data_IF_246490345631
#
_entry.id   IF_246490345631
#
_cell.length_a   1.000
_cell.length_b   1.000
_cell.length_c   1.000
_cell.angle_alpha   90.00
_cell.angle_beta   90.00
_cell.angle_gamma   90.00
#
_symmetry.space_group_name_H-M   'P 1'
#
loop_
_entity.id
_entity.type
_entity.pdbx_description
1 polymer ?
#
# COMPACT_ATOMS: atom_id res chain seq x y z
N UNK A 1 8.22 -28.48 -23.59
CA UNK A 1 9.12 -28.85 -22.60
C UNK A 1 9.01 -27.27 -21.99
N UNK A 2 7.75 -27.01 -20.91
CA UNK A 2 7.77 -25.37 -20.61
C UNK A 2 9.50 -25.34 -19.55
N UNK A 3 10.24 -24.30 -20.22
CA UNK A 3 10.82 -23.85 -19.06
C UNK A 3 10.42 -23.09 -18.21
N UNK A 4 10.08 -23.47 -16.89
CA UNK A 4 10.33 -22.74 -15.43
C UNK A 4 11.40 -21.79 -15.37
N UNK A 5 11.16 -20.83 -15.67
CA UNK A 5 12.32 -19.58 -15.82
C UNK A 5 12.48 -19.40 -13.82
N UNK A 6 13.68 -19.29 -13.54
CA UNK A 6 13.61 -19.03 -12.02
C UNK A 6 13.03 -17.43 -11.92
N UNK A 7 12.19 -17.22 -11.18
CA UNK A 7 11.27 -15.64 -11.30
C UNK A 7 12.55 -14.78 -9.92
N UNK A 8 13.91 -15.43 -9.88
CA UNK A 8 14.73 -14.11 -9.18
C UNK A 8 14.41 -13.13 -9.20
N UNK A 9 13.47 -12.28 -7.83
CA UNK A 9 13.57 -10.75 -7.76
C UNK A 9 14.55 -10.06 -6.79
N UNK A 10 15.57 -9.64 -6.89
CA UNK A 10 16.83 -9.20 -5.48
C UNK A 10 15.61 -7.82 -5.04
N UNK A 11 15.51 -8.16 -3.78
CA UNK A 11 15.67 -6.80 -3.11
C UNK A 11 17.01 -6.28 -2.73
N UNK A 12 17.36 -4.80 -3.41
CA UNK A 12 18.74 -4.28 -3.18
C UNK A 12 18.46 -3.39 -2.10
N UNK A 13 19.49 -3.55 -1.07
CA UNK A 13 19.88 -2.83 -0.07
C UNK A 13 20.39 -1.92 -0.47
N UNK A 14 19.73 -0.97 0.21
CA UNK A 14 20.28 0.43 0.63
C UNK A 14 21.14 1.25 -0.36
N UNK A 15 20.48 2.39 -0.82
CA UNK A 15 20.74 3.59 -0.74
C UNK A 15 20.13 4.65 -1.68
N UNK A 16 18.87 4.71 -1.99
CA UNK A 16 18.09 6.07 -2.64
C UNK A 16 18.78 6.34 -3.87
N UNK A 17 18.50 5.29 -4.85
CA UNK A 17 18.21 5.10 -6.11
C UNK A 17 17.12 4.53 -7.03
N UNK A 18 16.36 3.96 -5.99
CA UNK A 18 14.56 3.33 -6.02
C UNK A 18 13.33 4.13 -5.25
N UNK A 19 13.74 5.44 -5.38
CA UNK A 19 12.81 6.21 -4.83
C UNK A 19 12.64 6.44 -6.85
N UNK A 20 11.20 5.70 -7.21
CA UNK A 20 10.27 6.92 -8.05
C UNK A 20 10.14 5.64 -9.16
N UNK A 21 11.19 4.64 -9.80
CA UNK A 21 11.28 3.73 -11.17
C UNK A 21 11.09 2.19 -10.96
N UNK A 22 10.90 1.57 -10.15
CA UNK A 22 10.14 0.34 -9.82
C UNK A 22 10.35 -0.52 -8.24
N UNK A 23 9.96 -0.20 -7.44
CA UNK A 23 9.51 -1.17 -5.76
C UNK A 23 8.76 -2.51 -6.92
N UNK A 24 9.68 -3.22 -6.34
CA UNK A 24 9.30 -4.50 -6.86
C UNK A 24 9.64 -5.68 -5.20
N UNK A 25 9.74 -5.24 -4.15
CA UNK A 25 9.71 -5.75 -3.28
C UNK A 25 7.93 -6.08 -3.27
N UNK A 26 8.06 -7.26 -2.31
CA UNK A 26 6.48 -8.03 -2.43
C UNK A 26 5.65 -7.28 -1.65
N UNK A 27 4.27 -7.08 -2.22
CA UNK A 27 3.24 -6.79 -1.98
C UNK A 27 2.32 -7.41 -0.18
N UNK A 28 2.57 -6.61 0.68
CA UNK A 28 2.14 -6.95 1.73
C UNK A 28 0.85 -6.98 2.11
N UNK A 29 -0.16 -6.17 1.73
CA UNK A 29 -1.47 -5.90 1.62
C UNK A 29 -2.08 -5.16 0.57
N UNK A 30 -3.34 -5.02 0.39
CA UNK A 30 -4.19 -3.97 -0.95
C UNK A 30 -5.51 -3.87 -0.51
N UNK A 31 -6.22 -2.86 -0.29
CA UNK A 31 -7.13 -2.15 -0.19
C UNK A 31 -7.97 -1.52 -1.66
N UNK A 32 -9.54 -1.94 -1.04
CA UNK A 32 -10.23 -1.17 -1.85
C UNK A 32 -11.13 0.03 -1.51
N UNK A 33 -10.40 1.23 -1.78
CA UNK A 33 -11.39 2.20 -1.12
C UNK A 33 -12.34 2.25 -2.04
N UNK A 34 -13.68 2.51 -1.16
CA UNK A 34 -14.74 2.83 -1.74
C UNK A 34 -15.36 4.26 -1.65
N UNK A 35 -14.64 5.28 -0.96
CA UNK A 35 -14.82 6.63 -0.88
C UNK A 35 -14.34 7.46 -1.75
N UNK A 36 -13.00 7.04 -2.10
CA UNK A 36 -12.08 7.32 -3.95
C UNK A 36 -12.31 6.79 -5.12
N UNK A 37 -13.02 5.15 -4.76
CA UNK A 37 -12.99 4.67 -5.82
C UNK A 37 -11.75 4.15 -6.63
N UNK A 38 -10.89 3.22 -5.76
CA UNK A 38 -9.56 3.47 -5.79
C UNK A 38 -9.22 2.27 -5.03
N UNK A 39 -8.42 1.60 -5.59
CA UNK A 39 -7.59 0.09 -4.92
C UNK A 39 -6.14 0.91 -4.33
N UNK A 40 -5.64 0.29 -3.28
CA UNK A 40 -4.31 0.77 -2.60
C UNK A 40 -3.82 -0.21 -2.67
N UNK A 41 -2.48 -0.04 -2.91
CA UNK A 41 -1.49 -1.60 -3.06
C UNK A 41 0.09 -1.01 -1.79
N UNK A 42 0.17 -1.67 -0.67
CA UNK A 42 0.76 -1.12 -0.30
C UNK A 42 1.95 -2.37 -0.47
N UNK A 43 3.21 -1.99 -0.89
CA UNK A 43 4.46 -3.07 -0.86
C UNK A 43 5.47 -2.70 0.65
N UNK A 44 6.28 -4.00 0.43
CA UNK A 44 6.75 -4.07 2.00
C UNK A 44 8.00 -3.01 1.92
N UNK A 45 8.01 -2.59 0.70
CA UNK A 45 9.20 -1.47 0.58
C UNK A 45 8.33 -0.12 -0.01
N UNK A 46 8.53 1.02 -0.12
CA UNK A 46 7.94 2.44 -0.80
C UNK A 46 7.00 2.93 -0.58
N UNK A 47 6.58 3.75 -1.76
CA UNK A 47 5.07 4.70 -1.07
C UNK A 47 3.29 3.53 -1.60
N UNK A 48 2.61 3.92 -1.17
CA UNK A 48 1.29 3.37 -1.68
C UNK A 48 1.11 3.88 -3.10
N UNK A 49 0.75 2.57 -3.67
CA UNK A 49 0.66 2.73 -4.88
C UNK A 49 -1.24 2.76 -5.24
N UNK A 50 -1.72 3.68 -5.69
CA UNK A 50 -2.87 4.01 -6.01
C UNK A 50 -3.48 3.53 -7.59
N UNK A 51 -4.12 2.44 -7.95
CA UNK A 51 -4.84 2.24 -8.73
C UNK A 51 -6.34 2.40 -9.25
N UNK A 52 -6.61 3.29 -10.49
CA UNK A 52 -7.77 3.79 -10.33
C UNK A 52 -9.07 2.62 -10.97
N UNK A 53 -8.45 1.43 -11.67
CA UNK A 53 -9.63 0.64 -12.25
C UNK A 53 -8.46 -0.47 -12.47
N UNK A 54 -9.10 -1.76 -12.32
CA UNK A 54 -8.82 -3.20 -12.92
C UNK A 54 -7.55 -3.27 -13.29
N UNK A 55 -8.23 -2.56 -14.82
CA UNK A 55 -7.58 -2.72 -15.87
C UNK A 55 -5.94 -2.47 -15.80
N UNK A 56 -5.42 -1.24 -14.85
CA UNK A 56 -4.30 -0.62 -14.60
C UNK A 56 -3.41 -1.73 -13.71
N UNK A 57 -4.08 -2.81 -13.17
CA UNK A 57 -3.12 -3.93 -12.84
C UNK A 57 -2.87 -4.42 -13.86
N UNK A 58 -3.20 -4.83 -15.27
CA UNK A 58 -2.46 -5.24 -16.14
C UNK A 58 -1.46 -4.71 -16.72
N UNK A 59 -0.80 -3.27 -16.42
CA UNK A 59 0.75 -2.65 -16.46
C UNK A 59 1.35 -3.40 -15.42
N UNK A 60 1.03 -4.22 -14.64
CA UNK A 60 2.21 -4.77 -13.30
C UNK A 60 2.71 -6.48 -13.81
N UNK A 61 3.86 -6.36 -14.13
CA UNK A 61 3.93 -8.03 -14.67
C UNK A 61 3.76 -9.32 -13.55
N UNK A 62 3.37 -10.39 -14.41
CA UNK A 62 2.79 -11.54 -13.83
C UNK A 62 3.33 -11.75 -12.21
N UNK A 63 4.34 -11.47 -11.79
CA UNK A 63 5.17 -11.70 -10.54
C UNK A 63 4.97 -10.55 -9.25
N UNK A 64 4.46 -9.95 -10.07
CA UNK A 64 3.55 -8.57 -8.81
C UNK A 64 2.08 -8.83 -8.57
N UNK A 65 1.43 -9.63 -10.10
CA UNK A 65 0.01 -9.73 -9.81
C UNK A 65 -0.23 -10.96 -8.69
N UNK A 66 0.98 -12.37 -9.00
CA UNK A 66 1.14 -13.30 -8.33
C UNK A 66 1.32 -12.65 -6.52
N UNK A 67 2.03 -11.88 -6.39
CA UNK A 67 2.21 -11.30 -4.73
C UNK A 67 1.40 -10.69 -4.52
N UNK A 68 0.12 -9.58 -5.35
CA UNK A 68 -1.36 -9.66 -4.83
C UNK A 68 -1.85 -10.14 -4.79
N UNK A 69 -2.12 -11.53 -5.05
CA UNK A 69 -3.02 -12.72 -4.72
C UNK A 69 -2.50 -13.33 -3.38
N UNK A 70 -1.08 -13.01 -3.22
CA UNK A 70 -1.16 -14.02 -2.02
C UNK A 70 -1.27 -12.76 -0.60
N UNK A 71 -1.14 -11.21 -1.18
CA UNK A 71 -1.09 -10.54 -0.15
C UNK A 71 -2.57 -10.50 0.60
N UNK A 72 -3.01 -9.66 1.83
CA UNK A 72 -3.86 -9.62 2.61
C UNK A 72 -4.57 -8.96 1.63
N UNK A 73 -6.16 -8.72 1.21
CA UNK A 73 -7.17 -8.14 0.83
C UNK A 73 -8.01 -7.62 1.77
N UNK A 74 -8.19 -5.80 2.13
CA UNK A 74 -8.97 -5.41 2.62
C UNK A 74 -9.98 -4.66 1.96
N UNK A 75 -10.79 -4.87 2.26
CA UNK A 75 -12.08 -4.30 1.45
C UNK A 75 -13.66 -4.08 2.77
N UNK A 76 -12.90 -3.01 3.33
CA UNK A 76 -14.24 -2.35 4.63
C UNK A 76 -15.76 -2.47 4.44
N UNK A 77 -15.55 -1.33 2.95
CA UNK A 77 -16.99 -1.35 2.13
C UNK A 77 -17.86 -2.62 1.89
N UNK A 78 -17.15 -3.88 1.87
CA UNK A 78 -17.97 -5.11 1.37
C UNK A 78 -18.59 -4.72 0.35
N UNK A 79 -17.78 -4.38 -0.67
CA UNK A 79 -17.78 -3.35 -2.17
C UNK A 79 -17.75 -5.22 -2.92
N UNK A 80 -19.20 -5.60 -3.53
CA UNK A 80 -19.06 -6.78 -4.11
C UNK A 80 -18.37 -7.02 -5.39
N UNK A 81 -18.09 -5.09 -6.60
CA UNK A 81 -16.93 -5.40 -7.64
C UNK A 81 -15.81 -5.65 -6.71
N UNK A 82 -15.11 -4.95 -5.71
CA UNK A 82 -14.08 -4.94 -5.27
C UNK A 82 -13.52 -6.76 -4.80
N UNK A 83 -14.99 -7.60 -4.68
CA UNK A 83 -14.64 -9.13 -4.50
C UNK A 83 -14.38 -9.62 -5.49
N UNK A 84 -15.12 -9.43 -6.66
CA UNK A 84 -15.24 -10.18 -7.87
C UNK A 84 -13.69 -10.36 -8.51
N UNK A 85 -13.38 -8.69 -8.14
CA UNK A 85 -11.90 -8.27 -8.86
C UNK A 85 -10.98 -8.63 -7.94
N UNK A 86 -10.60 -9.26 -6.66
CA UNK A 86 -10.02 -9.83 -5.76
C UNK A 86 -10.17 -11.64 -6.66
N UNK A 87 -11.50 -12.15 -6.64
CA UNK A 87 -11.53 -13.32 -6.86
C UNK A 87 -10.81 -13.42 -8.45
N UNK A 88 -11.41 -12.84 -9.58
CA UNK A 88 -10.54 -12.21 -10.58
C UNK A 88 -8.94 -12.80 -10.76
N UNK A 89 -8.18 -11.81 -9.83
CA UNK A 89 -6.81 -11.66 -9.87
C UNK A 89 -6.82 -13.37 -9.07
N UNK A 90 -7.07 -13.81 -8.01
CA UNK A 90 -7.15 -15.34 -8.28
C UNK A 90 -7.20 -16.19 -9.19
N UNK A 91 -8.42 -16.14 -9.98
CA UNK A 91 -8.20 -17.19 -10.94
C UNK A 91 -7.32 -17.23 -12.05
N UNK A 92 -6.80 -16.21 -12.54
CA UNK A 92 -5.66 -15.26 -13.10
C UNK A 92 -4.19 -16.17 -12.35
N UNK A 93 -4.40 -15.79 -11.42
CA UNK A 93 -2.59 -16.67 -11.08
C UNK A 93 -2.54 -18.08 -10.57
N UNK A 94 -4.47 -18.83 -10.49
CA UNK A 94 -3.96 -19.77 -10.46
C UNK A 94 -3.86 -20.77 -11.79
N UNK A 95 -4.45 -20.27 -12.88
CA UNK A 95 -4.89 -20.14 -14.50
C UNK A 95 -3.64 -19.85 -15.37
N UNK A 96 -2.39 -19.50 -15.07
CA UNK A 96 -1.29 -18.79 -15.25
C UNK A 96 -2.16 -17.68 -16.25
N UNK A 97 -2.69 -16.84 -15.77
CA UNK A 97 -3.19 -15.70 -16.46
C UNK A 97 -3.59 -15.72 -18.03
N UNK A 98 -4.70 -16.65 -18.12
CA UNK A 98 -5.53 -17.06 -19.73
C UNK A 98 -6.46 -15.80 -20.01
N UNK A 99 -6.43 -14.74 -19.66
CA UNK A 99 -7.33 -13.81 -19.95
C UNK A 99 -6.43 -11.99 -19.64
N UNK A 100 -5.66 -12.06 -18.60
CA UNK A 100 -5.29 -10.64 -18.24
C UNK A 100 -3.92 -10.72 -19.16
N UNK A 101 -4.06 -9.74 -19.61
CA UNK A 101 -2.09 -9.13 -20.44
C UNK A 101 -1.65 -8.36 -19.07
N UNK A 102 -0.43 -9.21 -18.86
CA UNK A 102 0.78 -8.31 -18.09
C UNK A 102 1.83 -7.41 -18.81
N UNK A 103 2.53 -6.88 -17.48
CA UNK A 103 3.17 -6.26 -18.33
C UNK A 103 4.32 -6.88 -18.30
N UNK A 104 5.42 -6.58 -19.73
CA UNK A 104 6.26 -7.51 -20.37
C UNK A 104 7.56 -6.58 -20.00
N UNK A 105 8.39 -7.30 -19.15
CA UNK A 105 10.03 -6.53 -19.05
C UNK A 105 10.61 -6.53 -20.37
N UNK A 106 11.13 -5.94 -20.51
CA UNK A 106 13.07 -6.11 -21.71
C UNK A 106 13.75 -6.63 -20.93
N UNK A 107 13.97 -8.01 -21.58
CA UNK A 107 15.70 -8.92 -20.96
C UNK A 107 16.42 -7.62 -21.39
N UNK A 108 17.58 -7.90 -20.40
CA UNK A 108 18.74 -7.47 -20.48
C UNK A 108 19.98 -8.38 -20.01
N UNK A 109 21.49 -8.28 -20.46
CA UNK A 109 22.46 -8.76 -20.26
C UNK A 109 23.05 -7.74 -19.51
N UNK A 110 24.09 -8.29 -18.37
CA UNK A 110 25.08 -7.28 -17.79
C UNK A 110 26.22 -7.68 -18.83
N UNK A 111 26.99 -6.69 -18.99
CA UNK A 111 28.07 -6.66 -19.67
C UNK A 111 29.26 -7.02 -18.87
N UNK A 112 28.91 -6.90 -17.08
CA UNK A 112 30.27 -6.76 -16.49
C UNK A 112 30.05 -7.84 -15.49
N UNK A 113 28.59 -8.21 -15.09
CA UNK A 113 28.78 -8.72 -14.18
C UNK A 113 28.32 -10.49 -15.02
N UNK A 114 29.14 -11.31 -14.26
CA UNK A 114 29.18 -12.71 -14.83
C UNK A 114 28.43 -13.56 -12.92
N UNK A 115 27.02 -14.19 -13.56
CA UNK A 115 26.47 -14.97 -12.54
C UNK A 115 27.67 -16.37 -12.43
N UNK A 116 28.32 -16.17 -10.32
CA UNK A 116 29.00 -17.21 -10.48
C UNK A 116 28.99 -18.59 -10.26
N UNK A 117 27.27 -19.28 -10.14
CA UNK A 117 27.33 -20.53 -10.45
C UNK A 117 27.19 -20.66 -11.52
N UNK A 118 26.57 -20.47 -12.87
CA UNK A 118 26.40 -20.75 -13.83
C UNK A 118 27.29 -20.21 -15.18
N UNK A 119 28.28 -19.46 -14.60
CA UNK A 119 29.35 -18.81 -15.12
C UNK A 119 29.47 -17.57 -16.52
N UNK A 120 27.45 -17.67 -16.78
CA UNK A 120 26.96 -16.87 -17.66
C UNK A 120 26.47 -15.38 -17.30
N UNK A 121 26.96 -14.83 -18.54
CA UNK A 121 26.43 -13.32 -18.81
C UNK A 121 25.01 -13.47 -17.78
N UNK A 122 25.02 -12.39 -16.32
CA UNK A 122 24.12 -12.43 -15.79
C UNK A 122 22.81 -11.25 -16.51
N UNK A 123 21.27 -11.89 -16.28
CA UNK A 123 20.41 -11.86 -17.06
C UNK A 123 19.41 -10.97 -16.09
N UNK A 124 18.79 -9.77 -16.17
CA UNK A 124 18.18 -9.30 -15.74
C UNK A 124 16.57 -8.59 -16.54
N UNK A 125 15.98 -8.28 -16.13
CA UNK A 125 14.03 -7.73 -16.47
C UNK A 125 13.98 -6.28 -16.57
N UNK A 126 14.27 -5.41 -17.19
CA UNK A 126 13.62 -4.31 -16.38
C UNK A 126 11.53 -3.90 -16.81
N UNK A 127 11.21 -3.54 -16.29
CA UNK A 127 9.95 -3.53 -16.81
C UNK A 127 9.31 -1.60 -16.62
N UNK A 128 8.09 -1.29 -17.50
CA UNK A 128 7.76 0.34 -17.29
C UNK A 128 6.72 0.28 -15.56
N UNK A 129 6.93 1.35 -15.72
CA UNK A 129 6.54 1.70 -14.17
C UNK A 129 4.99 1.39 -14.90
N UNK A 130 4.22 0.61 -13.43
CA UNK A 130 2.89 0.74 -13.73
C UNK A 130 1.98 1.86 -13.90
N UNK A 131 0.56 1.59 -13.98
CA UNK A 131 -0.06 2.48 -14.07
C UNK A 131 -0.72 3.59 -12.77
N UNK A 132 -0.37 4.24 -12.26
CA UNK A 132 -0.53 4.60 -10.92
C UNK A 132 -1.07 5.87 -10.74
N UNK A 133 -2.32 6.48 -10.18
CA UNK A 133 -2.93 7.71 -10.08
C UNK A 133 -1.38 8.76 -8.74
N UNK A 134 -0.82 9.75 -10.18
CA UNK A 134 0.12 10.14 -9.11
C UNK A 134 -0.51 11.83 -8.35
N UNK A 135 -1.79 12.11 -8.82
CA UNK A 135 -3.04 12.77 -7.73
C UNK A 135 -4.03 11.75 -7.31
N UNK A 136 -3.79 11.68 -6.11
CA UNK A 136 -4.86 11.14 -5.84
C UNK A 136 -5.90 12.02 -4.38
N UNK A 137 -7.19 12.10 -5.46
CA UNK A 137 -8.41 12.96 -4.15
C UNK A 137 -7.92 12.59 -2.75
N UNK A 138 -8.04 13.59 -1.78
CA UNK A 138 -7.84 13.76 -0.41
C UNK A 138 -9.07 12.61 0.28
N UNK A 139 -8.46 11.33 1.01
CA UNK A 139 -9.56 10.50 1.90
C UNK A 139 -10.88 11.72 2.18
N UNK A 140 -12.23 10.98 2.07
CA UNK A 140 -13.39 11.62 1.97
C UNK A 140 -13.47 12.37 3.35
N UNK A 141 -13.69 13.08 3.97
CA UNK A 141 -14.01 13.68 5.54
C UNK A 141 -14.91 12.22 6.00
N UNK A 142 -14.88 12.26 6.69
CA UNK A 142 -15.68 11.57 8.53
C UNK A 142 -16.68 12.37 9.35
N UNK A 143 -17.33 12.29 9.57
CA UNK A 143 -18.35 13.03 10.69
C UNK A 143 -17.58 13.45 11.95
N UNK A 144 -17.76 14.38 12.46
CA UNK A 144 -16.66 15.09 13.42
C UNK A 144 -17.27 13.67 14.62
N UNK A 145 -16.10 13.62 15.65
CA UNK A 145 -16.82 12.32 16.73
C UNK A 145 -16.80 11.43 15.99
N UNK A 146 -16.39 10.80 14.96
CA UNK A 146 -16.20 9.09 14.46
C UNK A 146 -15.66 8.29 15.13
N UNK A 147 -15.01 9.05 16.11
CA UNK A 147 -13.30 8.24 16.76
C UNK A 147 -14.34 7.79 18.27
N UNK A 148 -15.81 8.56 18.51
CA UNK A 148 -16.12 8.32 19.77
C UNK A 148 -16.15 7.32 20.82
N UNK A 149 -16.12 5.74 20.05
CA UNK A 149 -15.63 5.34 21.27
C UNK A 149 -14.28 4.18 20.86
N UNK A 150 -13.40 5.40 20.62
CA UNK A 150 -11.79 4.91 20.55
C UNK A 150 -11.31 4.42 22.08
N UNK A 151 -11.06 3.28 21.20
CA UNK A 151 -10.06 2.53 22.59
C UNK A 151 -8.50 2.45 22.07
N UNK A 152 -8.51 2.43 21.52
CA UNK A 152 -6.62 2.29 20.80
C UNK A 152 -6.94 2.75 19.37
N UNK A 153 -4.93 2.13 19.11
CA UNK A 153 -4.87 2.36 17.84
C UNK A 153 -2.91 1.66 17.83
N UNK A 154 -3.23 0.71 16.90
CA UNK A 154 -1.70 0.00 16.74
C UNK A 154 -1.21 -0.12 15.75
N UNK A 155 -0.24 -0.46 15.53
CA UNK A 155 0.69 -0.58 14.13
C UNK A 155 1.11 -2.12 14.03
N UNK A 156 0.07 -2.49 13.05
CA UNK A 156 0.46 -3.89 12.07
C UNK A 156 1.76 -3.87 11.05
N UNK A 157 2.77 -4.79 11.87
CA UNK A 157 3.54 -4.78 11.27
C UNK A 157 3.87 -5.64 9.93
N UNK A 158 2.54 -6.47 9.80
CA UNK A 158 2.65 -7.07 8.68
C UNK A 158 1.72 -7.04 7.60
N UNK A 159 1.13 -5.94 8.03
CA UNK A 159 0.67 -5.03 6.39
C UNK A 159 0.84 -3.80 6.75
N UNK A 160 1.74 -3.45 7.57
CA UNK A 160 2.39 -1.93 7.34
C UNK A 160 1.60 -1.14 7.13
N UNK A 161 0.47 -1.08 8.66
CA UNK A 161 -0.79 -0.52 8.41
C UNK A 161 -1.21 -0.10 9.78
N UNK A 162 -1.55 1.23 10.16
CA UNK A 162 -2.10 1.79 11.40
C UNK A 162 -3.55 1.15 11.33
N UNK A 163 -3.86 0.70 12.59
CA UNK A 163 -5.22 0.04 12.82
C UNK A 163 -6.39 0.93 14.19
N UNK A 164 -6.86 1.07 13.69
CA UNK A 164 -7.99 1.84 14.89
C UNK A 164 -8.82 1.39 14.73
N UNK A 165 -9.14 0.63 16.21
CA UNK A 165 -10.24 0.20 17.31
C UNK A 165 -11.16 1.16 17.49
N UNK A 166 -12.43 1.10 17.16
CA UNK A 166 -13.76 1.50 17.32
C UNK A 166 -14.59 1.25 18.83
N UNK A 167 -14.49 0.02 18.99
CA UNK A 167 -15.30 -0.45 19.51
C UNK A 167 -14.94 -1.90 20.44
N UNK A 168 -15.15 -2.42 21.74
CA UNK A 168 -14.37 -3.42 22.55
C UNK A 168 -15.73 -4.62 22.64
N UNK A 169 -16.23 -4.41 21.86
CA UNK A 169 -17.33 -5.68 22.59
C UNK A 169 -17.76 -5.70 20.30
N UNK A 170 -16.80 -5.21 19.46
CA UNK A 170 -17.15 -5.57 18.30
C UNK A 170 -15.53 -5.21 17.65
N UNK A 171 -14.72 -6.41 17.54
CA UNK A 171 -13.43 -6.73 16.84
C UNK A 171 -13.44 -6.01 15.50
N UNK A 172 -14.54 -6.28 14.60
CA UNK A 172 -14.79 -5.57 13.23
C UNK A 172 -14.80 -4.29 12.93
N UNK A 173 -15.05 -3.64 13.77
CA UNK A 173 -15.49 -2.24 13.96
C UNK A 173 -13.81 -1.01 14.35
N UNK A 174 -13.10 -1.51 13.00
CA UNK A 174 -11.93 -0.98 13.22
C UNK A 174 -11.92 -0.32 11.56
N UNK A 175 -10.92 0.69 11.42
CA UNK A 175 -10.13 1.29 10.80
C UNK A 175 -8.98 1.06 10.50
N UNK A 176 -8.64 0.77 9.00
CA UNK A 176 -7.58 0.20 8.58
C UNK A 176 -6.53 1.54 7.71
N UNK A 177 -5.69 2.33 8.42
CA UNK A 177 -5.01 3.19 7.59
C UNK A 177 -3.59 2.70 6.88
N UNK A 178 -3.79 2.35 5.90
CA UNK A 178 -2.20 2.33 4.55
C UNK A 178 -1.57 3.35 4.47
N UNK A 179 -2.17 4.46 4.01
CA UNK A 179 -1.12 6.06 3.86
C UNK A 179 -1.43 6.77 4.87
N UNK A 180 -0.59 7.10 5.69
CA UNK A 180 -0.88 7.90 7.30
C UNK A 180 -1.24 9.45 6.54
N UNK A 181 -1.51 10.01 5.43
CA UNK A 181 -2.27 10.95 4.83
C UNK A 181 -3.87 10.86 5.10
N UNK A 182 -4.51 9.22 5.18
CA UNK A 182 -5.79 9.29 4.99
C UNK A 182 -6.13 9.23 6.71
N UNK A 183 -5.26 9.65 7.63
CA UNK A 183 -5.27 10.00 9.02
C UNK A 183 -6.28 11.82 8.95
N UNK A 184 -6.08 11.91 7.49
CA UNK A 184 -6.51 13.78 7.61
C UNK A 184 -7.97 13.43 7.01
N UNK A 185 -8.61 12.71 7.12
CA UNK A 185 -10.11 12.72 7.33
C UNK A 185 -10.92 12.66 8.29
N UNK A 186 -10.19 12.72 9.39
CA UNK A 186 -10.97 12.83 10.75
C UNK A 186 -10.52 14.19 11.17
N UNK A 187 -11.92 14.70 12.00
CA UNK A 187 -11.83 16.07 12.34
C UNK A 187 -11.07 16.23 13.92
N UNK A 188 -11.08 17.48 14.39
CA UNK A 188 -10.21 18.14 15.50
C UNK A 188 -10.34 17.39 16.70
N UNK A 189 -11.73 16.62 17.41
CA UNK A 189 -11.38 15.59 18.40
C UNK A 189 -11.25 14.69 18.62
N UNK A 190 -11.57 13.99 16.98
CA UNK A 190 -11.06 12.78 16.62
C UNK A 190 -8.95 12.76 16.61
N UNK A 191 -8.49 13.60 16.02
CA UNK A 191 -7.24 14.10 15.90
C UNK A 191 -6.74 14.18 17.22
N UNK A 192 -7.23 14.60 18.16
CA UNK A 192 -6.98 15.07 19.71
C UNK A 192 -6.90 13.51 20.07
N UNK A 193 -7.70 12.73 19.83
CA UNK A 193 -7.58 11.70 20.53
C UNK A 193 -6.36 10.81 20.38
N UNK A 194 -6.40 10.82 18.98
CA UNK A 194 -5.17 9.92 18.20
C UNK A 194 -3.67 10.96 18.88
N UNK A 195 -3.78 12.30 19.00
CA UNK A 195 -2.70 12.30 19.47
C UNK A 195 -2.06 12.71 21.19
N UNK A 196 -3.49 12.05 21.65
CA UNK A 196 -3.34 11.92 22.95
C UNK A 196 -3.05 10.75 23.57
N UNK A 197 -3.05 10.24 22.68
CA UNK A 197 -2.88 8.22 22.83
C UNK A 197 -1.57 7.75 21.93
N UNK A 198 -0.69 7.43 22.25
CA UNK A 198 0.16 7.03 21.99
C UNK A 198 0.15 5.50 20.25
N UNK A 199 0.56 5.35 19.31
CA UNK A 199 0.30 4.12 18.46
C UNK A 199 0.94 2.99 19.34
N UNK A 200 0.36 1.84 19.71
CA UNK A 200 0.91 0.40 20.24
C UNK A 200 1.67 0.23 19.07
N UNK A 201 2.90 0.02 19.71
CA UNK A 201 4.04 -0.76 18.09
C UNK A 201 4.56 -2.32 18.81
N UNK A 202 4.87 -2.60 18.10
CA UNK A 202 4.99 -4.33 18.53
C UNK A 202 6.19 -4.83 17.70
N UNK A 203 7.24 -5.72 18.07
CA UNK A 203 8.15 -5.91 17.59
C UNK A 203 9.45 -4.97 17.20
N UNK A 204 9.50 -3.48 17.49
CA UNK A 204 10.29 -2.75 16.97
C UNK A 204 10.05 -2.22 15.89
N UNK A 205 9.02 -2.09 15.56
CA UNK A 205 8.63 -1.36 13.89
C UNK A 205 7.67 0.17 14.46
N UNK A 206 8.67 0.43 15.25
CA UNK A 206 9.26 2.43 15.70
C UNK A 206 8.86 3.05 14.55
N UNK A 207 9.88 2.54 13.59
CA UNK A 207 10.62 3.45 12.66
C UNK A 207 9.60 3.25 11.37
N UNK A 208 8.76 2.24 11.39
CA UNK A 208 7.75 1.96 10.32
C UNK A 208 6.70 2.78 10.42
N UNK A 209 6.49 3.13 12.07
CA UNK A 209 4.75 3.56 12.38
C UNK A 209 5.13 4.97 12.95
N UNK A 210 6.57 5.37 12.53
CA UNK A 210 6.57 7.33 13.02
C UNK A 210 5.62 7.90 11.94
N UNK A 211 5.79 7.50 10.49
CA UNK A 211 5.29 8.54 9.42
C UNK A 211 3.61 8.69 9.77
N UNK A 212 2.90 7.51 10.71
CA UNK A 212 1.37 7.85 11.54
C UNK A 212 1.21 8.57 12.44
N UNK A 213 2.11 9.28 13.24
CA UNK A 213 2.19 9.94 14.63
C UNK A 213 2.36 11.07 13.95
N UNK A 214 3.75 11.08 13.34
CA UNK A 214 3.74 12.78 13.09
C UNK A 214 2.85 13.03 11.82
N UNK A 215 2.18 12.58 11.38
CA UNK A 215 0.90 13.19 10.29
C UNK A 215 -0.11 13.80 11.71
N UNK A 216 -0.32 13.02 12.85
CA UNK A 216 -1.44 13.34 13.31
C UNK A 216 -0.72 14.35 14.07
N UNK A 217 0.55 14.74 14.58
CA UNK A 217 1.18 15.53 15.17
C UNK A 217 1.18 17.03 14.14
N UNK A 218 1.78 16.99 13.34
CA UNK A 218 1.59 18.14 12.25
C UNK A 218 0.50 18.48 11.83
N UNK A 219 -0.94 17.69 12.00
CA UNK A 219 -2.11 18.11 11.65
C UNK A 219 -3.07 18.85 12.93
N UNK A 220 -2.73 18.41 14.42
CA UNK A 220 -3.19 19.03 15.18
C UNK A 220 -2.33 20.68 15.17
N UNK A 221 -0.83 20.72 15.72
CA UNK A 221 -0.01 22.02 15.00
C UNK A 221 -0.23 22.95 14.07
N UNK A 222 -0.39 22.46 13.09
CA UNK A 222 -1.03 23.03 11.73
C UNK A 222 -2.04 23.29 11.31
N UNK A 223 -2.87 22.35 12.24
CA UNK A 223 -4.80 22.78 12.12
C UNK A 223 -5.08 21.85 10.43
N UNK A 224 -4.19 20.75 10.39
CA UNK A 224 -4.43 20.15 8.78
C UNK A 224 -5.94 18.70 8.89
N UNK A 225 -6.78 19.28 10.10
CA UNK A 225 -7.58 18.41 10.31
C UNK A 225 -9.31 18.82 9.69
N UNK A 226 -10.16 17.98 9.20
CA UNK A 226 -11.23 18.07 8.58
C UNK A 226 -12.18 18.85 9.30
N UNK A 227 -12.39 20.00 8.69
CA UNK A 227 -12.95 20.89 8.88
C UNK A 227 -12.43 22.40 9.50
N UNK A 228 -11.47 22.37 9.35
CA UNK A 228 -10.15 23.55 9.29
C UNK A 228 -9.81 24.42 8.72
N UNK A 229 -11.01 25.23 7.87
CA UNK A 229 -10.42 25.41 6.09
C UNK A 229 -9.95 25.38 5.46
N UNK A 230 -10.08 25.64 4.16
CA UNK A 230 -9.00 25.64 2.65
C UNK A 230 -7.79 25.04 3.30
N UNK A 231 -7.25 23.92 3.21
CA UNK A 231 -5.58 23.67 3.16
C UNK A 231 -5.02 23.29 1.81
N UNK A 232 -3.99 24.07 1.63
CA UNK A 232 -3.16 24.19 0.66
C UNK A 232 -1.54 23.93 1.51
N UNK A 233 -1.11 22.53 2.24
CA UNK A 233 -0.44 22.27 2.30
C UNK A 233 0.73 21.17 2.12
N UNK A 234 2.06 21.63 1.47
CA UNK A 234 2.96 20.13 1.23
C UNK A 234 3.25 19.59 2.31
N UNK A 235 3.04 18.46 2.62
CA UNK A 235 3.66 18.05 3.90
C UNK A 235 5.01 17.06 3.76
N UNK A 236 6.36 17.42 4.26
CA UNK A 236 7.44 16.31 4.07
C UNK A 236 7.43 15.73 4.53
N UNK A 237 6.56 14.28 4.01
CA UNK A 237 6.51 12.83 4.59
C UNK A 237 7.51 12.04 4.05
N UNK A 238 8.75 11.85 4.41
CA UNK A 238 9.70 11.19 4.38
C UNK A 238 9.75 9.74 5.03
#
# INVERSE_FOLDING_TARGET
MNEEHPEHTFISDDRNMFAVRNDRSNVCCWLYDKGRDLYLVKRMNGKVEYYKRPRDFCTMPKVDIRSINKAMFFNPSKDSQADLFAKFIKDQCEKDFPVMRTGKGRRFASTCIIDPKTKKTWIYYKYPPPHVEITVPVSPRVSNNSLANFLSWYYDDLNLAAVIIKNKDDIDDIDIILDPMDLLKYGKDDMMKLHQSPIRVYSGADEEAKPFTRVVAYAIELKLYAGAGPHNVTLPIG
#
